data_IF_877651522672
#
_entry.id   IF_877651522672
#
_cell.length_a   1.000
_cell.length_b   1.000
_cell.length_c   1.000
_cell.angle_alpha   90.00
_cell.angle_beta   90.00
_cell.angle_gamma   90.00
#
_symmetry.space_group_name_H-M   'P 1'
#
loop_
_entity.id
_entity.type
_entity.pdbx_description
1 polymer ?
#
# COMPACT_ATOMS: atom_id res chain seq x y z
N UNK A 1 11.75 -16.61 7.63
CA UNK A 1 10.59 -16.73 6.32
C UNK A 1 9.38 -15.73 7.31
N UNK A 2 9.21 -14.69 7.13
CA UNK A 2 7.61 -14.09 7.27
C UNK A 2 6.79 -15.00 6.22
N UNK A 3 5.75 -15.58 7.57
CA UNK A 3 4.60 -16.19 6.66
C UNK A 3 3.40 -14.85 5.49
N UNK A 4 3.08 -15.50 4.21
CA UNK A 4 3.13 -14.65 3.11
C UNK A 4 1.83 -14.07 3.72
N UNK A 5 1.31 -14.76 4.25
CA UNK A 5 -0.47 -13.72 4.09
C UNK A 5 -0.29 -13.40 5.93
N UNK A 6 -0.08 -12.94 6.76
CA UNK A 6 -0.11 -12.29 8.05
C UNK A 6 -1.57 -11.49 7.64
N UNK A 7 -1.62 -10.10 6.99
CA UNK A 7 -2.56 -9.83 6.51
C UNK A 7 -4.10 -10.56 6.36
N UNK A 8 -4.09 -11.68 5.35
CA UNK A 8 -5.17 -12.33 5.33
C UNK A 8 -5.21 -13.02 7.12
N UNK A 9 -4.61 -13.36 7.84
CA UNK A 9 -4.84 -13.98 8.90
C UNK A 9 -5.45 -13.17 9.74
N UNK A 10 -5.37 -11.67 10.18
CA UNK A 10 -5.40 -10.65 10.92
C UNK A 10 -6.86 -10.53 10.58
N UNK A 11 -7.52 -10.31 9.05
CA UNK A 11 -8.75 -9.90 8.64
C UNK A 11 -9.84 -11.15 8.94
N UNK A 12 -9.42 -12.90 8.71
CA UNK A 12 -9.89 -13.73 9.91
C UNK A 12 -10.22 -13.27 11.01
N UNK A 13 -9.23 -13.02 11.58
CA UNK A 13 -9.59 -12.69 13.59
C UNK A 13 -10.05 -11.72 13.63
N UNK A 14 -10.14 -10.26 12.89
CA UNK A 14 -11.37 -9.52 13.34
C UNK A 14 -12.44 -10.05 12.26
N UNK A 15 -12.65 -11.50 11.37
CA UNK A 15 -13.84 -11.34 11.04
C UNK A 15 -14.81 -12.12 12.35
N UNK A 16 -13.50 -13.11 12.77
CA UNK A 16 -13.83 -14.07 14.05
C UNK A 16 -14.36 -13.04 15.43
N UNK A 17 -13.93 -12.07 15.56
CA UNK A 17 -14.34 -10.96 16.67
C UNK A 17 -15.40 -10.37 16.50
N UNK A 18 -16.34 -9.90 15.37
CA UNK A 18 -16.76 -9.93 14.72
C UNK A 18 -18.08 -10.58 15.14
N UNK A 19 -18.09 -11.53 14.47
CA UNK A 19 -19.10 -12.55 14.61
C UNK A 19 -19.35 -13.35 15.74
N UNK A 20 -18.73 -13.43 16.86
CA UNK A 20 -18.64 -13.93 18.26
C UNK A 20 -18.25 -13.01 19.24
N UNK A 21 -19.15 -12.45 19.92
CA UNK A 21 -19.37 -11.57 20.98
C UNK A 21 -18.47 -11.42 22.37
N UNK A 22 -18.50 -13.27 22.46
CA UNK A 22 -17.58 -13.45 23.89
C UNK A 22 -15.99 -14.05 23.39
N UNK A 23 -16.04 -13.96 22.05
CA UNK A 23 -14.40 -13.92 22.01
C UNK A 23 -13.30 -12.76 22.04
N UNK A 24 -12.84 -12.91 23.19
CA UNK A 24 -11.96 -12.11 23.74
C UNK A 24 -10.69 -11.50 22.30
N UNK A 25 -9.77 -10.66 21.89
CA UNK A 25 -8.84 -10.14 21.03
C UNK A 25 -7.88 -10.80 21.34
N UNK A 26 -7.55 -11.41 22.88
CA UNK A 26 -5.80 -12.11 23.30
C UNK A 26 -6.33 -13.41 22.53
N UNK A 27 -7.19 -14.35 22.65
CA UNK A 27 -7.41 -15.31 22.30
C UNK A 27 -7.68 -15.53 20.92
N UNK A 28 -8.28 -14.90 19.96
CA UNK A 28 -8.69 -14.37 18.73
C UNK A 28 -6.80 -14.58 18.08
N UNK A 29 -5.99 -13.65 18.73
CA UNK A 29 -4.41 -13.58 18.26
C UNK A 29 -4.33 -14.77 18.81
N UNK A 30 -4.34 -15.86 19.14
CA UNK A 30 -3.38 -16.85 19.66
C UNK A 30 -4.38 -17.90 18.65
N UNK A 31 -5.31 -17.98 18.37
CA UNK A 31 -6.18 -19.06 17.88
C UNK A 31 -6.11 -19.00 16.06
N UNK A 32 -5.30 -17.71 15.36
CA UNK A 32 -4.70 -17.00 14.34
C UNK A 32 -3.55 -16.85 13.91
N UNK A 33 -3.14 -17.32 15.19
CA UNK A 33 -1.14 -17.25 15.56
C UNK A 33 -0.90 -15.40 15.10
N UNK A 34 -1.67 -14.80 15.13
CA UNK A 34 -1.19 -13.16 14.94
C UNK A 34 -1.00 -12.33 16.43
N UNK A 35 -0.36 -11.55 16.11
CA UNK A 35 0.29 -10.31 17.27
C UNK A 35 -0.55 -9.76 17.87
N UNK A 36 -0.66 -9.63 19.15
CA UNK A 36 -2.20 -9.27 20.29
C UNK A 36 -2.17 -7.65 19.34
N UNK A 37 -1.09 -7.01 19.46
CA UNK A 37 -0.80 -5.78 19.25
C UNK A 37 -0.96 -5.31 18.16
N UNK A 38 -0.78 -6.04 16.99
CA UNK A 38 -1.09 -5.78 15.59
C UNK A 38 -2.39 -6.01 14.79
N UNK A 39 -3.16 -6.98 15.62
CA UNK A 39 -4.68 -7.59 15.65
C UNK A 39 -5.29 -5.95 16.60
N UNK A 40 -4.85 -5.42 17.71
CA UNK A 40 -5.69 -4.15 17.92
C UNK A 40 -5.69 -3.32 17.24
N UNK A 41 -4.47 -2.85 16.60
CA UNK A 41 -4.39 -1.71 15.96
C UNK A 41 -4.96 -1.92 15.01
N UNK A 42 -4.70 -3.02 14.13
CA UNK A 42 -6.43 -3.35 12.86
C UNK A 42 -7.52 -3.09 13.31
N UNK A 43 -7.95 -3.79 14.44
CA UNK A 43 -8.93 -3.58 14.87
C UNK A 43 -9.45 -1.63 15.04
N UNK A 44 -8.89 -1.25 15.52
CA UNK A 44 -8.49 0.49 15.46
C UNK A 44 -8.82 0.93 14.11
N UNK A 45 -8.98 0.31 12.74
CA UNK A 45 -8.47 0.82 11.52
C UNK A 45 -7.24 1.74 11.62
N UNK A 46 -6.11 1.06 12.02
CA UNK A 46 -4.61 1.42 11.46
C UNK A 46 -4.09 0.45 10.49
N UNK A 47 -4.15 1.26 9.50
CA UNK A 47 -3.75 0.15 7.84
C UNK A 47 -1.78 -0.54 8.09
N UNK A 48 -1.75 -1.14 7.71
CA UNK A 48 -0.24 -1.79 7.23
C UNK A 48 0.73 -0.43 6.81
N UNK A 49 1.74 -0.83 7.10
CA UNK A 49 2.88 0.74 6.22
C UNK A 49 2.94 0.25 5.08
N UNK A 50 2.55 -0.95 4.64
CA UNK A 50 2.37 -1.53 2.58
C UNK A 50 1.02 -0.79 2.51
N UNK A 51 0.11 -0.50 3.34
CA UNK A 51 -1.11 -0.20 2.42
C UNK A 51 -1.70 1.42 2.93
N UNK A 52 0.05 2.17 3.58
CA UNK A 52 -0.44 3.15 4.47
C UNK A 52 0.26 4.47 3.25
N UNK A 53 -0.81 5.13 2.79
CA UNK A 53 -0.93 6.42 1.56
C UNK A 53 -0.03 7.70 2.63
N UNK A 54 1.38 7.73 2.63
CA UNK A 54 1.86 9.01 2.74
C UNK A 54 1.42 10.46 2.52
N UNK A 55 1.09 11.13 3.53
CA UNK A 55 0.61 12.38 3.57
C UNK A 55 1.62 13.69 2.27
N UNK A 56 3.14 13.01 2.43
CA UNK A 56 3.59 13.56 1.18
C UNK A 56 4.09 13.12 -0.46
N UNK A 57 2.96 12.08 -0.58
CA UNK A 57 2.49 11.83 -1.58
C UNK A 57 1.97 12.73 -2.51
N UNK A 58 2.68 13.30 -3.88
CA UNK A 58 2.55 13.80 -4.68
C UNK A 58 1.53 13.96 -6.03
N UNK A 59 1.37 12.05 -5.95
CA UNK A 59 0.50 11.58 -7.41
C UNK A 59 -0.30 10.83 -6.74
N UNK A 60 -1.38 10.95 -7.61
CA UNK A 60 -2.68 10.69 -7.14
C UNK A 60 -2.36 9.00 -7.98
N UNK A 61 -3.51 8.08 -7.36
CA UNK A 61 -3.33 6.24 -7.87
C UNK A 61 -3.71 6.69 -9.19
N UNK A 62 -3.99 7.36 -9.39
CA UNK A 62 -4.65 7.71 -11.60
C UNK A 62 -3.28 8.11 -12.40
N UNK A 63 -2.71 8.75 -11.58
CA UNK A 63 -1.69 9.48 -11.78
C UNK A 63 -0.08 7.98 -12.01
N UNK A 64 -0.20 7.32 -10.63
CA UNK A 64 0.79 6.24 -10.38
C UNK A 64 0.49 4.76 -11.45
N UNK A 65 -0.89 4.61 -11.64
CA UNK A 65 -1.02 3.38 -12.93
C UNK A 65 -0.31 3.88 -14.06
N UNK A 66 -0.93 5.39 -14.23
CA UNK A 66 -0.23 5.49 -15.81
C UNK A 66 1.25 5.63 -16.10
N UNK A 67 1.75 6.14 -14.74
CA UNK A 67 3.55 6.07 -14.83
C UNK A 67 4.05 4.29 -14.48
N UNK A 68 3.30 3.35 -14.22
CA UNK A 68 3.21 2.11 -13.77
C UNK A 68 3.19 1.48 -15.60
N UNK A 69 1.67 1.85 -16.47
CA UNK A 69 1.53 1.37 -17.55
C UNK A 69 2.72 2.03 -18.44
N UNK A 70 3.21 3.38 -18.28
CA UNK A 70 4.21 3.87 -19.48
C UNK A 70 5.46 3.20 -18.88
N UNK A 71 5.84 2.50 -17.98
CA UNK A 71 7.13 1.83 -17.42
C UNK A 71 7.09 0.45 -17.74
N UNK A 72 6.02 -0.28 -18.50
CA UNK A 72 5.35 -1.24 -19.05
C UNK A 72 5.61 -1.75 -20.12
N UNK A 73 4.88 -0.31 -21.23
CA UNK A 73 5.29 0.12 -22.42
C UNK A 73 6.91 -0.02 -22.88
N UNK A 74 7.24 0.68 -22.15
CA UNK A 74 9.07 1.14 -22.17
C UNK A 74 9.53 -0.30 -22.30
N UNK A 75 9.05 -1.51 -21.34
CA UNK A 75 9.51 -2.81 -21.27
C UNK A 75 9.60 -3.53 -22.86
N UNK A 76 8.28 -3.54 -22.84
CA UNK A 76 7.52 -4.04 -24.00
C UNK A 76 8.57 -3.29 -25.19
N UNK A 77 8.82 -2.62 -25.42
CA UNK A 77 9.63 -2.06 -26.55
C UNK A 77 11.23 -2.27 -26.47
N UNK A 78 11.83 -2.86 -25.47
CA UNK A 78 13.29 -3.12 -25.18
C UNK A 78 13.66 -1.96 -24.72
N UNK A 79 13.56 -0.74 -24.50
CA UNK A 79 13.89 0.42 -23.57
C UNK A 79 13.99 0.30 -22.27
N UNK A 80 14.99 0.03 -21.71
CA UNK A 80 15.32 -0.06 -20.12
C UNK A 80 14.75 1.14 -19.32
N UNK A 81 13.33 0.72 -18.42
CA UNK A 81 13.35 2.38 -18.02
C UNK A 81 13.94 2.68 -17.07
N UNK A 82 14.55 4.17 -17.33
CA UNK A 82 15.34 4.95 -16.69
C UNK A 82 14.66 5.95 -15.48
N UNK A 83 15.03 6.38 -14.55
CA UNK A 83 14.93 6.83 -13.17
C UNK A 83 13.98 8.08 -13.92
N UNK A 84 15.50 9.14 -15.18
CA UNK A 84 14.91 9.75 -15.57
C UNK A 84 13.85 10.33 -16.35
N UNK A 85 13.30 9.26 -16.74
CA UNK A 85 12.69 8.99 -17.89
C UNK A 85 10.75 9.13 -17.40
N UNK A 86 11.00 8.19 -15.86
CA UNK A 86 9.89 8.32 -14.79
C UNK A 86 9.18 9.52 -14.58
N UNK A 87 10.69 10.14 -13.88
CA UNK A 87 10.64 11.60 -13.01
C UNK A 87 10.38 12.59 -14.30
N UNK A 88 10.48 12.47 -15.49
CA UNK A 88 9.85 13.56 -16.79
C UNK A 88 8.30 13.09 -16.98
N UNK A 89 8.50 12.00 -17.02
CA UNK A 89 6.46 11.43 -16.93
C UNK A 89 5.62 12.20 -16.04
N UNK A 90 6.25 11.49 -14.50
CA UNK A 90 5.40 12.40 -13.65
C UNK A 90 5.75 13.79 -13.51
N UNK A 91 6.54 14.30 -13.83
CA UNK A 91 6.59 16.00 -13.85
C UNK A 91 5.39 16.28 -15.10
N UNK A 92 5.23 15.86 -16.01
CA UNK A 92 4.38 16.35 -17.01
C UNK A 92 3.04 16.58 -17.06
N UNK A 93 2.56 14.95 -15.55
CA UNK A 93 1.21 14.70 -15.67
C UNK A 93 0.96 15.74 -13.64
N UNK A 94 2.40 16.49 -13.47
CA UNK A 94 1.66 17.48 -12.26
C UNK A 94 2.01 18.73 -12.76
N UNK A 95 2.69 18.80 -14.28
CA UNK A 95 2.55 20.36 -14.55
C UNK A 95 0.95 20.33 -15.04
N UNK A 96 0.32 19.38 -15.60
CA UNK A 96 -0.77 19.38 -16.33
C UNK A 96 -1.90 20.01 -15.55
N UNK A 97 -1.52 20.02 -14.15
CA UNK A 97 -2.37 20.08 -13.01
C UNK A 97 -2.09 21.37 -12.12
N UNK A 98 -1.04 21.88 -12.74
CA UNK A 98 -0.38 23.11 -12.29
C UNK A 98 0.73 23.05 -10.85
N UNK A 99 0.97 21.64 -10.71
CA UNK A 99 1.57 20.98 -9.38
C UNK A 99 3.36 21.09 -9.27
N UNK A 100 3.62 21.52 -8.02
CA UNK A 100 5.13 21.49 -7.61
C UNK A 100 5.99 19.88 -8.61
N UNK A 101 6.94 20.04 -8.97
CA UNK A 101 7.94 18.65 -9.50
C UNK A 101 8.22 17.76 -8.60
N UNK A 102 8.59 17.03 -9.23
CA UNK A 102 8.77 15.17 -8.28
C UNK A 102 10.39 16.39 -8.42
N UNK A 103 11.39 15.64 -7.24
CA UNK A 103 12.99 15.99 -7.18
C UNK A 103 13.46 16.83 -6.77
N UNK A 104 14.58 17.21 -6.63
CA UNK A 104 15.28 18.08 -6.25
C UNK A 104 15.34 19.49 -7.54
N UNK A 105 14.98 20.51 -6.82
CA UNK A 105 15.42 21.81 -8.00
C UNK A 105 16.77 21.74 -7.94
#
# INVERSE_FOLDING_TARGET
MSDPNIEGKILLALQALQNDPKLKLRRAAEIYKVGRMILWRRQKGIQSRSDWVPTSRKLSDLEEQIIVQFILDLDSRGFPPRLRGVEEMANRLLADRNASPVGKR
#
